data_IF_246517016657
#
_entry.id   IF_246517016657
#
_cell.length_a   1.000
_cell.length_b   1.000
_cell.length_c   1.000
_cell.angle_alpha   90.00
_cell.angle_beta   90.00
_cell.angle_gamma   90.00
#
_symmetry.space_group_name_H-M   'P 1'
#
loop_
_entity.id
_entity.type
_entity.pdbx_description
1 polymer ?
#
# COMPACT_ATOMS: atom_id res chain seq x y z
N UNK A 1 -18.68 -18.66 -21.13
CA UNK A 1 -17.98 -17.10 -21.54
C UNK A 1 -17.50 -16.96 -20.24
N UNK A 2 -16.19 -16.41 -20.83
CA UNK A 2 -15.63 -15.56 -19.61
C UNK A 2 -15.31 -13.81 -19.64
N UNK A 3 -15.36 -13.36 -19.21
CA UNK A 3 -14.28 -12.33 -19.27
C UNK A 3 -13.45 -11.85 -20.06
N UNK A 4 -13.53 -10.74 -20.88
CA UNK A 4 -12.70 -10.45 -22.08
C UNK A 4 -12.10 -9.03 -21.66
N UNK A 5 -10.62 -8.83 -20.82
CA UNK A 5 -10.36 -7.57 -20.97
C UNK A 5 -10.25 -6.80 -21.32
N UNK A 6 -9.95 -7.47 -23.17
CA UNK A 6 -9.39 -6.49 -24.67
C UNK A 6 -10.64 -5.70 -24.70
N UNK A 7 -12.07 -6.60 -25.05
CA UNK A 7 -13.21 -6.12 -25.87
C UNK A 7 -14.19 -5.52 -24.19
N UNK A 8 -13.71 -6.02 -23.15
CA UNK A 8 -14.50 -5.32 -21.61
C UNK A 8 -15.87 -6.21 -21.74
N UNK A 9 -16.22 -7.53 -22.53
CA UNK A 9 -16.91 -8.16 -22.62
C UNK A 9 -17.60 -9.82 -22.22
N UNK A 10 -18.10 -10.15 -22.29
CA UNK A 10 -18.15 -12.05 -22.09
C UNK A 10 -17.62 -12.61 -23.93
N UNK A 11 -16.68 -13.18 -23.74
CA UNK A 11 -16.37 -13.50 -25.12
C UNK A 11 -16.31 -15.42 -24.71
N UNK A 12 -17.12 -16.02 -25.73
CA UNK A 12 -16.62 -17.65 -25.96
C UNK A 12 -15.38 -18.10 -26.16
N UNK A 13 -14.45 -18.76 -25.49
CA UNK A 13 -13.51 -19.97 -25.34
C UNK A 13 -13.14 -20.35 -26.60
N UNK A 14 -14.25 -20.81 -26.79
CA UNK A 14 -14.51 -22.23 -28.27
C UNK A 14 -14.94 -21.76 -29.53
N UNK A 15 -15.96 -20.37 -29.73
CA UNK A 15 -16.19 -19.79 -31.00
C UNK A 15 -16.02 -18.63 -31.03
N UNK A 16 -15.42 -17.91 -30.36
CA UNK A 16 -14.89 -16.76 -30.49
C UNK A 16 -15.93 -15.33 -30.20
N UNK A 17 -17.75 -15.86 -29.87
CA UNK A 17 -18.41 -15.00 -29.79
C UNK A 17 -18.32 -13.71 -28.46
N UNK A 18 -19.23 -12.58 -28.73
CA UNK A 18 -18.55 -11.92 -27.51
C UNK A 18 -20.07 -11.25 -27.02
N UNK A 19 -20.66 -10.85 -26.20
CA UNK A 19 -21.51 -10.47 -25.98
C UNK A 19 -21.22 -9.64 -24.65
N UNK A 20 -21.60 -8.17 -25.04
CA UNK A 20 -21.72 -6.95 -24.28
C UNK A 20 -22.15 -7.01 -22.47
N UNK A 21 -21.24 -6.29 -21.69
CA UNK A 21 -21.59 -6.69 -20.49
C UNK A 21 -22.70 -4.73 -20.13
N UNK A 22 -23.83 -5.09 -19.33
CA UNK A 22 -24.11 -3.76 -19.18
C UNK A 22 -23.90 -3.01 -17.95
N UNK A 23 -23.41 -2.08 -18.01
CA UNK A 23 -22.76 -1.33 -16.55
C UNK A 23 -24.11 -0.50 -16.36
N UNK A 24 -24.66 -0.78 -15.60
CA UNK A 24 -26.16 0.42 -14.94
C UNK A 24 -25.57 0.98 -13.84
N UNK A 25 -24.98 2.22 -14.20
CA UNK A 25 -24.81 2.92 -12.65
C UNK A 25 -25.59 3.13 -11.81
N UNK A 26 -26.88 3.32 -12.24
CA UNK A 26 -27.81 3.20 -11.05
C UNK A 26 -27.77 2.14 -9.65
N UNK A 27 -27.42 0.86 -10.56
CA UNK A 27 -26.98 0.35 -9.39
C UNK A 27 -26.03 0.25 -8.19
N UNK A 28 -25.06 0.92 -8.30
CA UNK A 28 -24.45 1.38 -7.70
C UNK A 28 -24.73 2.02 -6.37
N UNK A 29 -24.88 1.26 -5.31
CA UNK A 29 -25.55 2.24 -4.06
C UNK A 29 -25.25 1.96 -2.77
N UNK A 30 -24.59 3.64 -2.42
CA UNK A 30 -24.50 3.83 -1.39
C UNK A 30 -25.32 3.82 -0.36
N UNK A 31 -24.37 3.20 0.62
CA UNK A 31 -25.37 2.64 1.89
C UNK A 31 -25.15 3.07 3.16
N UNK A 32 -25.98 4.15 3.96
CA UNK A 32 -25.28 4.75 4.96
C UNK A 32 -25.21 4.14 6.28
N UNK A 33 -24.08 4.71 7.05
CA UNK A 33 -23.42 3.79 7.37
C UNK A 33 -24.23 3.76 9.18
N UNK A 34 -25.16 4.57 8.75
CA UNK A 34 -25.58 5.09 10.56
C UNK A 34 -27.24 3.68 10.20
N UNK A 35 -27.63 3.35 9.22
CA UNK A 35 -29.06 2.10 8.96
C UNK A 35 -28.60 1.46 9.78
N UNK A 36 -29.73 0.51 10.24
CA UNK A 36 -30.03 -0.22 11.07
C UNK A 36 -29.56 -1.83 10.11
N UNK A 37 -29.26 -1.56 8.73
CA UNK A 37 -28.61 -2.63 7.81
C UNK A 37 -27.34 -2.65 7.94
N UNK A 38 -26.93 -2.05 7.88
CA UNK A 38 -25.11 -1.02 8.56
C UNK A 38 -24.69 -2.02 9.74
N UNK A 39 -25.98 -1.75 10.88
CA UNK A 39 -25.49 -2.77 12.26
C UNK A 39 -26.32 -4.19 12.92
N UNK A 40 -26.60 -4.04 11.23
CA UNK A 40 -26.96 -5.62 10.78
C UNK A 40 -26.49 -6.81 10.22
N UNK A 41 -25.49 -6.27 9.87
CA UNK A 41 -25.01 -6.79 8.41
C UNK A 41 -24.33 -8.89 8.23
N UNK A 42 -25.93 -9.45 9.19
CA UNK A 42 -25.93 -10.64 8.39
C UNK A 42 -27.27 -11.07 7.70
N UNK A 43 -27.84 -10.24 6.98
CA UNK A 43 -28.48 -9.71 5.85
C UNK A 43 -28.08 -9.46 4.99
N UNK A 44 -27.74 -10.77 3.72
CA UNK A 44 -27.60 -10.02 2.33
C UNK A 44 -28.75 -9.67 1.47
N UNK A 45 -28.57 -8.98 0.79
CA UNK A 45 -29.75 -8.80 -0.66
C UNK A 45 -29.61 -9.78 -1.24
N UNK A 46 -30.58 -10.84 -1.26
CA UNK A 46 -30.13 -12.12 -2.52
C UNK A 46 -30.20 -11.30 -3.82
N UNK A 47 -29.28 -11.63 -4.66
CA UNK A 47 -29.01 -11.61 -6.32
C UNK A 47 -29.35 -13.44 -6.42
N UNK A 48 -30.21 -13.01 -7.46
CA UNK A 48 -31.38 -14.10 -8.18
C UNK A 48 -29.99 -15.09 -8.76
N UNK A 49 -29.00 -14.22 -9.02
CA UNK A 49 -27.67 -14.90 -10.15
C UNK A 49 -26.85 -15.47 -8.88
N UNK A 50 -26.57 -15.17 -7.61
CA UNK A 50 -25.97 -15.68 -6.83
C UNK A 50 -25.26 -17.14 -6.07
N UNK A 51 -26.67 -17.78 -6.53
CA UNK A 51 -27.52 -18.87 -5.20
C UNK A 51 -26.32 -20.11 -5.80
N UNK A 52 -24.72 -20.24 -6.32
CA UNK A 52 -24.45 -21.16 -6.81
C UNK A 52 -22.64 -21.48 -6.36
N UNK A 53 -22.54 -20.32 -5.73
CA UNK A 53 -21.15 -20.47 -5.24
C UNK A 53 -20.66 -20.99 -3.97
N UNK A 54 -19.36 -21.04 -3.91
CA UNK A 54 -19.20 -22.24 -2.26
C UNK A 54 -18.00 -20.96 -1.79
N UNK A 55 -17.92 -20.82 -1.19
CA UNK A 55 -16.72 -20.33 -0.54
C UNK A 55 -15.75 -21.17 0.21
N UNK A 56 -14.10 -20.96 0.23
CA UNK A 56 -13.42 -21.62 0.23
C UNK A 56 -12.77 -21.26 1.60
N UNK A 57 -12.33 -21.43 2.69
CA UNK A 57 -11.05 -20.69 3.77
C UNK A 57 -9.52 -21.36 3.38
N UNK A 58 -8.82 -20.30 3.49
CA UNK A 58 -7.33 -20.94 3.05
C UNK A 58 -6.93 -20.70 4.73
N UNK A 59 -6.11 -22.52 5.17
CA UNK A 59 -5.40 -22.53 6.06
C UNK A 59 -4.19 -21.60 6.54
N UNK A 60 -3.65 -21.42 5.50
CA UNK A 60 -2.24 -20.64 5.41
C UNK A 60 -2.36 -18.96 5.57
N UNK A 61 -3.52 -18.55 5.16
CA UNK A 61 -3.41 -17.23 5.04
C UNK A 61 -4.93 -16.47 5.80
N UNK A 62 -6.14 -17.51 5.67
CA UNK A 62 -7.04 -16.94 6.02
C UNK A 62 -7.76 -16.41 5.27
N UNK A 63 -7.93 -16.30 4.14
CA UNK A 63 -8.69 -15.96 2.74
C UNK A 63 -9.97 -16.76 3.21
N UNK A 64 -10.58 -16.06 2.34
CA UNK A 64 -12.20 -16.97 1.97
C UNK A 64 -12.14 -16.34 0.18
N UNK A 65 -11.90 -17.51 -0.95
CA UNK A 65 -12.28 -17.56 -2.45
C UNK A 65 -13.71 -18.15 -2.35
N UNK A 66 -14.46 -16.93 -3.54
CA UNK A 66 -15.63 -18.09 -4.23
C UNK A 66 -14.82 -18.52 -5.12
N UNK A 67 -15.54 -19.90 -4.63
CA UNK A 67 -15.48 -20.83 -6.52
C UNK A 67 -16.63 -21.14 -6.90
N UNK A 68 -16.55 -21.69 -7.87
CA UNK A 68 -17.71 -22.38 -8.45
C UNK A 68 -18.25 -23.74 -7.65
N UNK A 69 -19.20 -24.59 -7.67
CA UNK A 69 -19.09 -25.46 -7.18
C UNK A 69 -18.87 -27.12 -7.34
N UNK A 70 -18.12 -27.17 -8.81
CA UNK A 70 -17.47 -28.04 -9.45
C UNK A 70 -16.24 -27.56 -10.19
N UNK A 71 -15.34 -27.34 -8.93
CA UNK A 71 -14.31 -26.83 -9.06
C UNK A 71 -13.47 -26.85 -7.93
N UNK A 72 -12.71 -28.14 -8.15
CA UNK A 72 -11.98 -29.12 -6.83
C UNK A 72 -10.48 -28.75 -7.02
N UNK A 73 -10.24 -28.62 -5.94
CA UNK A 73 -8.25 -28.36 -5.53
C UNK A 73 -7.80 -26.60 -6.37
N UNK A 74 -8.15 -25.63 -5.91
CA UNK A 74 -7.22 -24.47 -6.32
C UNK A 74 -6.00 -24.39 -5.22
N UNK A 75 -5.04 -23.34 -5.50
CA UNK A 75 -3.82 -23.74 -4.77
C UNK A 75 -4.19 -22.00 -4.52
N UNK A 76 -4.34 -21.28 -3.12
CA UNK A 76 -4.15 -20.10 -2.84
C UNK A 76 -3.61 -19.49 -3.30
N UNK A 77 -4.04 -18.25 -4.10
CA UNK A 77 -2.65 -17.00 -5.10
C UNK A 77 -1.93 -16.26 -4.11
N UNK A 78 -2.03 -15.85 -2.82
CA UNK A 78 -1.86 -15.25 -1.91
C UNK A 78 -0.29 -15.71 -1.35
N UNK A 79 -0.64 -17.09 -1.07
CA UNK A 79 0.36 -17.93 0.29
C UNK A 79 0.32 -19.01 -0.77
N UNK A 80 0.20 -19.65 -1.66
CA UNK A 80 0.47 -21.38 -2.62
C UNK A 80 -0.40 -22.64 -1.65
N UNK A 81 -0.72 -22.12 -0.30
CA UNK A 81 -0.88 -23.47 0.51
C UNK A 81 -2.66 -23.99 -0.13
N UNK A 82 -3.02 -24.92 -0.12
CA UNK A 82 -4.49 -25.95 -0.83
C UNK A 82 -5.19 -25.19 0.00
N UNK A 83 -6.58 -24.52 -0.39
CA UNK A 83 -7.74 -24.54 -0.08
C UNK A 83 -8.60 -26.09 0.64
N UNK A 84 -9.10 -26.15 1.69
CA UNK A 84 -10.04 -26.73 2.20
C UNK A 84 -11.53 -26.61 2.11
N UNK A 85 -12.27 -27.46 1.34
CA UNK A 85 -13.44 -27.09 1.20
C UNK A 85 -13.91 -26.48 2.50
N UNK A 86 -14.68 -25.66 2.95
CA UNK A 86 -15.43 -24.52 3.99
C UNK A 86 -17.00 -25.71 4.49
N UNK A 87 -17.01 -26.16 5.46
CA UNK A 87 -18.54 -26.98 6.15
C UNK A 87 -19.09 -26.17 6.21
N UNK A 88 -18.92 -24.33 5.81
CA UNK A 88 -20.01 -23.40 6.46
C UNK A 88 -20.08 -22.64 4.97
N UNK A 89 -21.01 -22.19 4.06
CA UNK A 89 -21.49 -21.73 3.36
C UNK A 89 -21.60 -20.10 4.32
N UNK A 90 -21.13 -19.04 4.32
CA UNK A 90 -21.52 -17.88 4.72
C UNK A 90 -22.43 -17.18 3.97
N UNK A 91 -23.10 -16.37 3.83
CA UNK A 91 -23.98 -15.62 3.49
C UNK A 91 -23.53 -14.39 3.42
N UNK A 92 -22.72 -13.59 2.53
CA UNK A 92 -21.91 -12.78 2.15
C UNK A 92 -22.66 -11.37 1.37
N UNK A 93 -22.12 -10.27 1.72
CA UNK A 93 -22.57 -8.94 1.10
C UNK A 93 -22.40 -9.12 -0.47
N UNK A 94 -23.55 -8.68 -1.15
CA UNK A 94 -23.51 -8.75 -2.80
C UNK A 94 -22.67 -7.49 -2.69
N UNK A 95 -21.15 -7.06 -3.56
CA UNK A 95 -20.40 -6.08 -3.86
C UNK A 95 -21.48 -5.47 -4.81
N UNK A 96 -21.50 -3.84 -4.31
CA UNK A 96 -22.10 -2.95 -5.18
C UNK A 96 -21.23 -2.59 -6.15
N UNK A 97 -20.26 -2.15 -6.47
CA UNK A 97 -19.51 -2.26 -7.60
C UNK A 97 -18.10 -3.27 -7.86
N UNK A 98 -17.55 -3.00 -9.02
CA UNK A 98 -16.11 -3.96 -9.57
C UNK A 98 -15.68 -3.05 -10.52
N UNK A 99 -14.28 -2.57 -10.42
CA UNK A 99 -13.19 -2.20 -11.31
C UNK A 99 -12.91 -3.02 -12.26
N UNK A 100 -13.43 -3.24 -13.13
CA UNK A 100 -13.16 -4.64 -13.96
C UNK A 100 -11.08 -4.48 -14.68
N UNK A 101 -10.90 -5.75 -14.76
CA UNK A 101 -9.62 -5.59 -14.85
C UNK A 101 -8.87 -5.13 -16.62
N UNK A 102 -7.97 -4.20 -16.53
CA UNK A 102 -7.95 -3.43 -17.59
C UNK A 102 -6.59 -4.26 -18.05
N UNK A 103 -5.32 -4.76 -17.27
CA UNK A 103 -4.21 -4.91 -17.78
C UNK A 103 -4.68 -6.52 -18.04
N UNK A 104 -4.43 -7.25 -18.80
CA UNK A 104 -4.27 -8.81 -19.17
C UNK A 104 -3.39 -9.73 -18.21
N UNK A 105 -4.01 -11.24 -18.43
CA UNK A 105 -3.09 -11.96 -18.21
C UNK A 105 -1.71 -11.90 -18.79
N UNK A 106 -1.80 -11.76 -19.84
CA UNK A 106 0.02 -11.60 -21.09
C UNK A 106 0.47 -10.47 -20.43
N UNK A 107 -0.23 -9.24 -20.42
CA UNK A 107 0.81 -8.06 -20.18
C UNK A 107 1.17 -8.28 -18.56
N UNK A 108 0.24 -8.56 -17.54
CA UNK A 108 0.66 -8.62 -16.02
C UNK A 108 1.73 -9.57 -16.52
N UNK A 109 1.76 -11.03 -17.54
CA UNK A 109 3.24 -11.42 -17.09
C UNK A 109 4.82 -10.70 -17.01
N UNK A 110 4.32 -9.94 -18.33
CA UNK A 110 5.42 -8.98 -18.71
C UNK A 110 5.31 -8.25 -18.14
N UNK A 111 4.95 -7.75 -17.38
CA UNK A 111 4.79 -6.63 -16.04
C UNK A 111 5.48 -7.65 -15.33
N UNK A 112 5.56 -8.38 -14.84
CA UNK A 112 6.31 -9.34 -13.96
C UNK A 112 7.82 -9.56 -14.24
N UNK A 113 7.81 -10.05 -15.69
CA UNK A 113 9.34 -10.59 -15.49
C UNK A 113 10.07 -9.27 -15.62
N UNK A 114 9.75 -8.10 -16.44
CA UNK A 114 10.19 -7.20 -16.37
C UNK A 114 10.75 -6.67 -14.91
N UNK A 115 9.89 -6.77 -14.24
CA UNK A 115 10.19 -6.45 -12.15
C UNK A 115 10.97 -7.32 -11.98
N UNK A 116 11.11 -8.91 -12.19
CA UNK A 116 11.92 -9.54 -11.70
C UNK A 116 13.28 -9.38 -12.35
N UNK A 117 13.49 -8.98 -13.60
CA UNK A 117 14.92 -8.81 -14.42
C UNK A 117 15.73 -7.62 -13.62
N UNK A 118 15.09 -6.54 -13.37
CA UNK A 118 15.43 -5.39 -12.40
C UNK A 118 15.99 -6.11 -11.28
N UNK A 119 15.88 -7.51 -10.79
CA UNK A 119 16.49 -7.26 -9.08
C UNK A 119 17.60 -8.19 -9.13
N UNK A 120 18.64 -7.47 -9.47
CA UNK A 120 20.42 -7.73 -9.28
C UNK A 120 20.55 -8.78 -8.48
N UNK A 121 19.77 -8.57 -7.16
CA UNK A 121 20.24 -9.22 -6.04
C UNK A 121 19.51 -10.71 -6.01
N UNK A 122 18.02 -10.98 -6.91
CA UNK A 122 17.69 -12.07 -6.73
C UNK A 122 18.65 -13.48 -7.16
N UNK A 123 18.23 -14.22 -6.59
CA UNK A 123 18.79 -15.59 -7.11
C UNK A 123 18.26 -16.07 -8.92
N UNK A 124 19.13 -16.91 -9.31
CA UNK A 124 19.50 -16.89 -10.56
C UNK A 124 18.20 -17.77 -11.24
N UNK A 125 18.17 -18.95 -9.96
CA UNK A 125 17.05 -20.02 -10.04
C UNK A 125 15.66 -19.59 -9.81
N UNK A 126 15.73 -18.65 -9.46
CA UNK A 126 14.22 -17.85 -8.24
C UNK A 126 13.57 -17.69 -10.32
N UNK A 127 14.64 -16.81 -11.09
CA UNK A 127 13.88 -16.18 -12.52
C UNK A 127 13.67 -17.26 -13.33
N UNK A 128 14.00 -18.49 -13.52
CA UNK A 128 13.25 -19.43 -13.70
C UNK A 128 12.10 -20.08 -13.31
N UNK A 129 12.14 -20.09 -12.22
CA UNK A 129 10.95 -21.08 -11.08
C UNK A 129 9.78 -19.75 -11.37
N UNK A 130 9.76 -18.54 -11.63
CA UNK A 130 8.54 -17.48 -11.78
C UNK A 130 7.54 -18.41 -13.24
N UNK A 131 8.64 -18.75 -14.17
CA UNK A 131 7.91 -19.31 -15.27
C UNK A 131 6.72 -20.12 -15.29
N UNK A 132 7.32 -21.15 -13.98
CA UNK A 132 5.88 -22.57 -13.47
C UNK A 132 4.98 -21.64 -12.25
N UNK A 133 5.28 -20.55 -11.86
CA UNK A 133 4.31 -20.15 -10.69
C UNK A 133 2.76 -19.67 -11.86
N UNK A 134 2.22 -19.89 -11.31
CA UNK A 134 0.48 -19.15 -11.75
C UNK A 134 0.42 -17.90 -11.34
N UNK A 135 0.79 -16.60 -12.07
CA UNK A 135 0.04 -15.73 -11.85
C UNK A 135 -1.68 -15.67 -12.32
N UNK A 136 -2.42 -15.56 -10.71
CA UNK A 136 -3.96 -15.52 -10.78
C UNK A 136 -4.14 -14.39 -10.52
N UNK A 137 -5.61 -13.87 -11.54
CA UNK A 137 -6.27 -12.87 -11.80
C UNK A 137 -7.23 -13.02 -9.96
N UNK A 138 -7.45 -12.02 -9.45
CA UNK A 138 -8.61 -12.31 -8.35
C UNK A 138 -8.52 -10.80 -7.94
N UNK A 139 -10.04 -10.92 -7.70
CA UNK A 139 -10.66 -9.88 -7.60
C UNK A 139 -10.92 -9.58 -6.19
N UNK A 140 -10.11 -8.36 -5.49
CA UNK A 140 -9.62 -8.46 -3.60
C UNK A 140 -11.20 -7.28 -2.98
N UNK A 141 -11.52 -7.63 -2.19
CA UNK A 141 -12.73 -6.73 -1.39
C UNK A 141 -11.84 -5.64 -0.91
N UNK A 142 -12.72 -4.56 -1.14
CA UNK A 142 -12.58 -3.10 -0.53
C UNK A 142 -14.18 -2.43 0.08
N UNK A 143 -13.57 -1.71 1.06
CA UNK A 143 -14.85 -0.87 1.21
C UNK A 143 -14.88 0.40 1.09
N UNK A 144 -15.35 1.13 0.24
CA UNK A 144 -15.10 3.33 0.23
C UNK A 144 -16.12 3.71 1.14
N UNK A 145 -15.78 4.73 1.29
CA UNK A 145 -16.32 5.62 2.24
C UNK A 145 -16.45 6.87 1.73
N UNK A 146 -17.59 7.84 1.63
CA UNK A 146 -18.00 8.92 1.36
C UNK A 146 -18.09 9.09 2.70
N UNK A 147 -18.00 10.90 3.22
CA UNK A 147 -18.39 11.70 4.16
C UNK A 147 -17.60 13.36 4.20
N UNK A 148 -18.89 13.92 4.45
CA UNK A 148 -18.62 15.53 4.95
C UNK A 148 -18.05 15.86 6.19
N UNK A 149 -17.19 16.16 6.29
CA UNK A 149 -16.09 16.62 7.52
C UNK A 149 -16.21 18.06 7.68
N UNK A 150 -16.59 18.36 8.73
CA UNK A 150 -15.91 20.05 9.45
C UNK A 150 -15.48 19.52 10.47
N UNK A 151 -14.34 20.52 10.60
CA UNK A 151 -13.23 20.47 11.80
C UNK A 151 -13.42 22.07 12.22
N UNK A 152 -13.21 22.18 13.42
CA UNK A 152 -12.92 23.37 14.07
C UNK A 152 -11.27 23.16 15.00
N UNK A 153 -10.29 24.33 14.72
CA UNK A 153 -9.22 23.69 15.31
C UNK A 153 -8.86 25.14 16.34
N UNK A 154 -8.10 24.77 17.00
CA UNK A 154 -7.06 25.74 17.80
C UNK A 154 -5.52 25.66 17.88
N UNK A 155 -4.89 26.46 17.49
CA UNK A 155 -3.38 26.41 17.43
C UNK A 155 -2.50 27.59 18.08
N UNK A 156 -1.08 27.57 17.89
CA UNK A 156 -0.24 28.76 17.80
C UNK A 156 0.57 28.75 16.30
N UNK A 157 0.00 29.64 16.17
CA UNK A 157 1.09 30.44 14.74
C UNK A 157 2.27 31.60 15.23
N UNK A 158 3.46 31.00 14.78
CA UNK A 158 4.76 31.52 14.75
C UNK A 158 4.68 32.05 13.75
N UNK A 159 5.49 33.41 14.12
CA UNK A 159 6.09 34.63 12.85
C UNK A 159 7.55 34.62 13.33
N UNK A 160 7.90 34.36 12.19
CA UNK A 160 10.07 34.07 12.65
C UNK A 160 10.02 35.76 12.43
N UNK A 161 11.07 36.40 13.27
CA UNK A 161 11.95 37.50 12.90
C UNK A 161 13.51 37.50 13.56
N UNK A 162 13.87 37.82 12.68
CA UNK A 162 15.61 38.11 12.78
C UNK A 162 15.65 39.10 13.88
N UNK A 163 16.79 39.17 15.22
CA UNK A 163 17.38 39.50 16.26
C UNK A 163 18.91 39.25 15.70
N UNK A 164 19.59 40.50 15.93
CA UNK A 164 20.84 40.39 16.51
C UNK A 164 21.40 40.73 17.98
N UNK A 165 22.17 39.41 18.28
CA UNK A 165 22.55 39.26 19.51
C UNK A 165 24.04 39.06 19.17
N UNK A 166 24.59 39.52 20.78
CA UNK A 166 26.21 39.99 20.90
C UNK A 166 26.69 38.53 21.56
N UNK A 167 27.35 37.66 20.61
CA UNK A 167 27.97 36.51 21.55
C UNK A 167 29.56 36.37 21.24
N UNK A 168 30.35 36.52 22.34
CA UNK A 168 31.83 36.59 22.63
C UNK A 168 32.14 37.93 21.56
N UNK A 169 31.92 39.10 21.82
CA UNK A 169 32.06 40.21 20.65
C UNK A 169 31.42 40.06 19.08
N UNK A 170 31.33 39.23 19.00
CA UNK A 170 30.67 39.12 17.33
C UNK A 170 29.27 39.16 17.34
N UNK A 171 28.29 40.08 16.02
CA UNK A 171 27.12 39.83 16.07
C UNK A 171 26.91 38.90 15.36
N UNK A 172 26.02 38.44 15.45
CA UNK A 172 25.18 36.62 15.40
C UNK A 172 23.64 37.44 14.98
N UNK A 173 23.56 36.92 13.86
CA UNK A 173 22.21 36.52 13.65
C UNK A 173 21.46 35.41 14.19
N UNK A 174 20.03 35.62 13.97
CA UNK A 174 19.57 34.80 14.95
C UNK A 174 17.82 34.62 15.39
N UNK A 175 16.87 33.40 14.52
CA UNK A 175 15.88 33.32 14.34
C UNK A 175 15.20 33.56 15.47
N UNK A 176 14.30 34.06 15.86
CA UNK A 176 13.24 34.08 16.93
C UNK A 176 11.50 34.26 16.24
N UNK A 177 11.39 33.04 17.27
CA UNK A 177 9.87 32.81 16.93
C UNK A 177 8.76 33.36 17.98
N UNK A 178 7.88 34.34 17.22
CA UNK A 178 6.95 35.09 18.35
C UNK A 178 5.84 34.43 17.69
N UNK A 179 5.09 33.74 19.04
CA UNK A 179 3.93 32.92 19.27
C UNK A 179 2.79 33.13 19.14
N UNK A 180 1.40 33.03 17.94
CA UNK A 180 0.65 33.76 18.50
C UNK A 180 -0.88 32.73 18.94
N UNK A 181 -1.91 32.62 19.55
CA UNK A 181 -2.80 31.94 19.36
C UNK A 181 -4.05 32.35 18.02
N UNK A 182 -4.21 31.16 17.74
CA UNK A 182 -5.06 31.20 16.33
C UNK A 182 -5.85 30.18 16.26
N UNK A 183 -7.15 30.14 15.80
CA UNK A 183 -8.38 28.83 15.46
C UNK A 183 -8.59 29.19 14.27
N UNK A 184 -9.56 28.67 13.61
CA UNK A 184 -9.95 28.37 12.60
C UNK A 184 -10.81 27.46 12.54
N UNK A 185 -11.62 26.95 10.96
CA UNK A 185 -12.56 25.97 10.37
C UNK A 185 -11.94 25.61 8.94
N UNK A 186 -12.17 24.24 9.06
CA UNK A 186 -11.95 24.03 7.66
C UNK A 186 -12.95 22.25 7.37
N UNK A 187 -13.08 22.29 6.46
CA UNK A 187 -14.21 21.35 5.59
C UNK A 187 -13.49 21.14 4.17
N UNK A 188 -14.02 19.14 4.37
CA UNK A 188 -13.49 18.45 3.34
C UNK A 188 -14.60 17.38 2.78
N UNK A 189 -15.24 17.16 1.64
CA UNK A 189 -15.73 16.23 0.99
C UNK A 189 -14.73 15.18 0.75
N UNK A 190 -14.79 13.89 1.73
CA UNK A 190 -14.25 12.96 0.98
C UNK A 190 -15.04 11.94 0.21
N UNK A 191 -14.41 11.99 -1.11
CA UNK A 191 -15.50 10.62 -2.00
C UNK A 191 -14.26 9.74 -2.48
N UNK A 192 -14.79 8.46 -1.69
CA UNK A 192 -14.13 6.91 -1.94
C UNK A 192 -12.59 7.04 -1.23
N UNK A 193 -12.80 7.03 0.34
CA UNK A 193 -11.57 6.60 0.91
C UNK A 193 -12.18 5.31 1.12
N UNK A 194 -10.59 5.03 0.09
CA UNK A 194 -10.42 3.23 -0.20
C UNK A 194 -9.45 2.22 0.51
N UNK A 195 -10.39 1.36 1.73
CA UNK A 195 -9.74 0.83 2.30
C UNK A 195 -10.20 -0.82 2.21
N UNK A 196 -8.95 -1.75 2.29
CA UNK A 196 -9.11 -3.00 2.05
C UNK A 196 -9.75 -3.87 3.25
N UNK A 197 -10.45 -4.64 2.23
CA UNK A 197 -11.69 -5.32 3.41
C UNK A 197 -11.12 -6.96 3.88
N UNK A 198 -9.80 -7.56 3.54
CA UNK A 198 -8.80 -8.36 3.58
C UNK A 198 -8.25 -8.60 4.70
N UNK A 199 -7.75 -9.16 5.29
CA UNK A 199 -6.24 -9.80 6.27
C UNK A 199 -5.27 -10.53 5.40
N UNK A 200 -5.53 -10.99 3.65
CA UNK A 200 -5.07 -12.15 3.53
C UNK A 200 -3.58 -11.79 2.92
N UNK A 201 -3.02 -10.63 2.75
CA UNK A 201 -1.87 -9.90 2.23
C UNK A 201 -1.49 -9.16 3.13
N UNK A 202 0.32 -8.70 3.35
CA UNK A 202 0.59 -7.92 3.71
C UNK A 202 0.55 -6.63 3.33
N UNK A 203 -0.07 -5.50 4.45
CA UNK A 203 -0.67 -3.95 4.11
C UNK A 203 0.53 -3.65 3.00
N UNK A 204 2.26 -3.48 3.28
CA UNK A 204 3.12 -2.92 2.66
C UNK A 204 3.22 -3.24 0.98
N UNK A 205 2.37 -4.37 0.58
CA UNK A 205 2.41 -5.35 -0.57
C UNK A 205 1.16 -4.56 -1.22
N UNK A 206 0.16 -4.53 -0.18
CA UNK A 206 -0.96 -4.08 -1.05
C UNK A 206 -0.67 -2.59 -1.05
N UNK A 207 -0.83 -1.98 -0.52
CA UNK A 207 0.47 -0.27 -0.91
C UNK A 207 0.68 0.18 -1.71
N UNK A 208 1.68 -0.89 -1.97
CA UNK A 208 2.61 -0.91 -3.24
C UNK A 208 2.00 -0.97 -4.63
N UNK A 209 0.99 -1.39 -4.65
CA UNK A 209 -0.10 -1.21 -5.85
C UNK A 209 -1.14 -0.06 -5.67
N UNK A 210 -1.34 0.56 -4.97
CA UNK A 210 -2.45 1.11 -4.76
C UNK A 210 -1.96 2.52 -5.58
N UNK A 211 -3.10 4.06 -5.71
CA UNK A 211 -4.20 3.50 -5.84
C UNK A 211 -4.78 3.17 -6.86
N UNK A 212 -6.39 2.67 -6.17
CA UNK A 212 -7.11 2.06 -7.68
C UNK A 212 -8.12 3.18 -7.74
N UNK A 213 -8.69 3.76 -9.07
CA UNK A 213 -9.65 4.62 -9.33
C UNK A 213 -11.44 4.34 -9.16
N UNK A 214 -11.63 4.33 -7.89
CA UNK A 214 -12.88 3.90 -7.52
C UNK A 214 -14.06 5.44 -7.88
N UNK A 215 -13.58 6.18 -8.26
CA UNK A 215 -14.18 7.09 -8.54
C UNK A 215 -14.47 7.16 -10.20
N UNK A 216 -13.68 7.05 -10.84
CA UNK A 216 -14.08 6.60 -12.44
C UNK A 216 -14.07 5.50 -13.03
N UNK A 217 -13.85 4.48 -12.36
CA UNK A 217 -13.53 2.88 -13.21
C UNK A 217 -14.49 2.24 -12.87
N UNK A 218 -15.27 2.59 -11.58
CA UNK A 218 -16.11 1.79 -11.07
C UNK A 218 -17.28 1.29 -11.71
N UNK A 219 -17.47 0.12 -12.10
CA UNK A 219 -18.72 -0.30 -12.75
C UNK A 219 -20.10 -1.26 -11.67
N UNK A 220 -21.06 -1.00 -12.28
CA UNK A 220 -21.75 -1.82 -11.47
C UNK A 220 -21.72 -3.70 -11.32
N UNK A 221 -21.68 -4.30 -9.85
CA UNK A 221 -21.66 -5.34 -10.01
C UNK A 221 -22.14 -5.89 -11.07
N UNK A 222 -21.78 -6.90 -11.22
CA UNK A 222 -21.71 -8.28 -11.90
C UNK A 222 -20.78 -9.50 -12.32
N UNK A 223 -21.57 -10.51 -11.77
CA UNK A 223 -20.67 -11.89 -12.03
C UNK A 223 -19.94 -12.18 -13.28
N UNK A 224 -20.48 -11.51 -14.58
CA UNK A 224 -19.97 -11.48 -15.80
C UNK A 224 -18.29 -11.19 -15.70
N UNK A 225 -18.40 -9.96 -14.81
CA UNK A 225 -16.65 -9.69 -14.99
C UNK A 225 -16.00 -10.21 -13.97
N UNK A 226 -16.43 -11.36 -12.74
CA UNK A 226 -15.78 -12.14 -12.17
C UNK A 226 -15.43 -13.46 -12.84
N UNK A 227 -15.91 -14.07 -13.88
CA UNK A 227 -16.20 -15.03 -14.88
C UNK A 227 -14.64 -15.39 -15.42
N UNK A 228 -13.67 -16.11 -15.24
CA UNK A 228 -12.47 -16.39 -15.58
C UNK A 228 -11.65 -15.49 -14.23
N UNK A 229 -11.69 -15.26 -13.25
CA UNK A 229 -11.38 -14.64 -12.38
C UNK A 229 -11.83 -15.67 -11.11
N UNK A 230 -10.65 -15.26 -9.72
CA UNK A 230 -11.03 -15.70 -8.29
C UNK A 230 -11.95 -14.37 -8.13
N UNK A 231 -12.29 -14.55 -7.30
CA UNK A 231 -13.03 -13.43 -6.42
C UNK A 231 -12.44 -14.02 -4.54
N UNK A 232 -12.47 -12.81 -4.01
CA UNK A 232 -12.55 -13.29 -2.05
C UNK A 232 -13.29 -12.49 -1.87
N UNK A 233 -13.91 -12.89 -0.63
CA UNK A 233 -14.67 -12.08 -0.03
C UNK A 233 -14.27 -11.67 1.13
N UNK A 234 -14.76 -10.57 1.79
CA UNK A 234 -14.14 -9.86 2.46
C UNK A 234 -14.00 -10.21 4.24
N UNK A 235 -13.00 -9.77 4.98
CA UNK A 235 -12.69 -10.45 6.38
C UNK A 235 -12.30 -9.73 7.02
N UNK A 236 -12.64 -8.39 6.70
CA UNK A 236 -12.36 -6.89 7.44
C UNK A 236 -14.05 -6.51 7.43
N UNK A 237 -14.83 -6.64 8.76
CA UNK A 237 -16.29 -6.03 8.51
C UNK A 237 -16.10 -4.79 8.77
N UNK A 238 -17.28 -4.24 7.55
CA UNK A 238 -16.94 -2.76 7.46
C UNK A 238 -17.07 -1.57 8.68
N UNK A 239 -17.46 -1.80 9.91
CA UNK A 239 -16.88 -1.05 10.85
C UNK A 239 -16.06 -0.89 11.58
N UNK A 240 -15.02 -2.14 10.81
CA UNK A 240 -13.47 -2.07 11.33
C UNK A 240 -12.93 -1.33 10.31
N UNK A 241 -13.38 -1.30 8.99
CA UNK A 241 -12.65 -0.59 8.11
C UNK A 241 -13.20 0.60 8.37
N UNK A 242 -14.32 1.08 8.30
CA UNK A 242 -14.75 2.76 8.90
C UNK A 242 -13.59 3.06 10.16
N UNK A 243 -13.41 2.41 10.99
CA UNK A 243 -12.15 2.50 12.03
C UNK A 243 -11.11 3.83 11.12
N UNK A 244 -10.11 2.85 10.50
CA UNK A 244 -9.33 2.97 9.52
C UNK A 244 -9.50 4.38 8.90
N UNK A 245 -10.80 4.36 7.88
CA UNK A 245 -11.31 5.37 7.19
C UNK A 245 -11.11 7.04 7.85
N UNK A 246 -11.98 6.82 9.07
CA UNK A 246 -11.55 8.10 10.22
C UNK A 246 -10.32 8.11 10.10
N UNK A 247 -9.33 7.63 10.78
CA UNK A 247 -8.17 7.71 11.27
C UNK A 247 -7.32 8.64 9.90
N UNK A 248 -7.73 8.19 8.26
CA UNK A 248 -7.00 8.68 7.29
C UNK A 248 -7.95 10.20 6.81
N UNK A 249 -9.05 10.11 7.34
CA UNK A 249 -9.87 11.36 7.27
C UNK A 249 -9.61 12.27 8.34
N UNK A 250 -9.37 12.21 9.73
CA UNK A 250 -8.52 13.21 10.35
C UNK A 250 -7.24 13.60 10.14
N UNK A 251 -6.67 12.77 9.66
CA UNK A 251 -4.86 13.21 9.29
C UNK A 251 -4.85 14.40 8.32
N UNK A 252 -6.29 14.07 6.72
CA UNK A 252 -6.39 15.44 5.85
C UNK A 252 -7.05 16.72 6.39
N UNK A 253 -7.67 16.06 7.53
CA UNK A 253 -8.25 17.37 8.07
C UNK A 253 -7.26 17.87 9.07
N UNK A 254 -6.32 17.42 9.66
CA UNK A 254 -5.15 17.96 10.29
C UNK A 254 -4.48 18.71 9.60
N UNK A 255 -4.06 18.08 8.20
CA UNK A 255 -3.09 18.54 7.04
C UNK A 255 -3.91 19.84 6.74
N UNK A 256 -5.50 20.13 6.69
CA UNK A 256 -5.82 21.45 6.44
C UNK A 256 -5.98 22.25 7.11
N UNK A 257 -5.93 21.76 8.35
CA UNK A 257 -6.14 22.90 9.42
C UNK A 257 -4.53 23.46 9.96
N UNK A 258 -3.50 23.05 9.77
CA UNK A 258 -2.19 22.98 9.63
C UNK A 258 -1.55 24.05 8.26
N UNK A 259 -1.99 23.70 7.37
CA UNK A 259 -1.63 24.61 5.98
C UNK A 259 -2.62 25.57 5.83
N UNK A 260 -4.09 25.98 6.53
CA UNK A 260 -4.64 26.86 6.86
C UNK A 260 -3.99 28.30 8.02
N UNK A 261 -3.33 27.09 9.09
CA UNK A 261 -2.39 28.85 9.58
C UNK A 261 -1.43 29.00 9.11
N UNK A 262 -0.43 28.17 8.21
CA UNK A 262 0.81 28.30 7.46
C UNK A 262 0.17 29.37 6.21
N UNK A 263 -0.86 29.80 6.02
CA UNK A 263 -1.50 30.46 5.14
C UNK A 263 -1.30 32.06 5.69
N UNK A 264 -1.04 31.98 7.46
CA UNK A 264 -0.59 33.34 8.19
C UNK A 264 0.31 33.42 8.35
N UNK A 265 1.07 32.26 8.98
CA UNK A 265 2.07 31.98 9.66
C UNK A 265 3.16 31.45 9.34
N UNK A 266 4.11 31.33 9.73
CA UNK A 266 5.86 30.49 9.38
C UNK A 266 5.71 29.33 9.45
N UNK A 267 4.90 29.58 11.29
CA UNK A 267 5.24 27.79 11.61
C UNK A 267 3.61 27.44 12.51
N UNK A 268 3.60 26.10 12.84
CA UNK A 268 2.61 26.06 13.13
C UNK A 268 2.55 25.06 14.96
N UNK A 269 2.21 25.58 16.08
CA UNK A 269 2.24 24.35 17.31
C UNK A 269 1.18 23.79 17.82
N UNK A 270 1.19 23.36 18.54
CA UNK A 270 0.30 23.16 19.31
C UNK A 270 -1.55 22.97 18.60
N UNK A 271 -1.49 22.16 17.54
CA UNK A 271 -2.76 22.14 16.37
C UNK A 271 -3.31 21.05 17.48
N UNK A 272 -4.89 21.58 17.52
CA UNK A 272 -5.62 20.82 18.11
C UNK A 272 -6.69 20.79 17.04
N UNK A 273 -7.55 19.90 16.59
CA UNK A 273 -8.57 19.75 15.59
C UNK A 273 -9.61 18.90 15.83
N UNK A 274 -10.63 19.18 15.98
CA UNK A 274 -12.10 18.57 16.01
C UNK A 274 -12.68 18.15 15.19
N UNK A 275 -13.22 17.25 14.23
CA UNK A 275 -14.11 17.07 13.25
C UNK A 275 -15.33 16.55 13.82
N UNK A 276 -15.90 16.87 12.97
CA UNK A 276 -17.64 16.45 12.48
C UNK A 276 -17.61 15.36 11.56
N UNK A 277 -18.24 14.76 11.36
CA UNK A 277 -19.05 13.81 10.41
C UNK A 277 -20.59 13.67 10.04
N UNK A 278 -21.03 14.01 8.80
CA UNK A 278 -21.81 13.90 8.63
C UNK A 278 -22.37 13.18 6.88
N UNK A 279 -23.39 13.15 6.12
CA UNK A 279 -24.00 12.39 5.20
C UNK A 279 -22.67 11.06 5.24
N UNK A 280 -22.79 10.40 6.03
CA UNK A 280 -21.66 8.94 5.97
C UNK A 280 -22.12 8.07 5.24
N UNK A 281 -21.62 7.56 4.18
CA UNK A 281 -22.16 6.37 3.06
C UNK A 281 -20.85 5.54 2.88
N UNK A 282 -21.55 3.86 2.59
CA UNK A 282 -20.07 3.27 1.93
C UNK A 282 -20.85 2.43 0.90
N UNK A 283 -19.60 1.79 0.33
CA UNK A 283 -19.61 0.93 -0.79
C UNK A 283 -18.95 -0.44 -0.77
N UNK A 284 -19.90 -1.91 -0.79
CA UNK A 284 -18.60 -2.57 -0.87
C UNK A 284 -18.23 -3.20 -2.40
N UNK A 285 -16.99 -3.12 -2.62
CA UNK A 285 -16.33 -2.70 -3.62
C UNK A 285 -15.45 -4.35 -4.29
N UNK A 286 -15.35 -4.53 -5.38
CA UNK A 286 -14.60 -5.60 -6.09
C UNK A 286 -13.68 -4.98 -7.06
N UNK A 287 -12.08 -5.18 -6.78
CA UNK A 287 -10.75 -4.35 -7.27
C UNK A 287 -9.66 -5.49 -7.66
N UNK A 288 -9.50 -5.12 -9.12
CA UNK A 288 -8.54 -6.42 -9.88
C UNK A 288 -7.44 -6.31 -9.62
N UNK A 289 -6.45 -7.55 -8.95
CA UNK A 289 -5.85 -7.53 -8.81
C UNK A 289 -4.83 -9.01 -9.19
N UNK A 290 -3.58 -9.21 -9.64
CA UNK A 290 -3.06 -10.34 -10.34
C UNK A 290 -2.35 -10.41 -8.98
N UNK A 291 -2.06 -11.58 -8.26
CA UNK A 291 -1.49 -12.64 -7.11
C UNK A 291 -0.38 -13.74 -7.46
N UNK A 292 0.75 -13.56 -7.50
CA UNK A 292 1.20 -14.78 -7.01
C UNK A 292 1.85 -15.59 -6.23
N UNK A 293 2.10 -16.27 -5.38
CA UNK A 293 2.62 -16.69 -4.69
C UNK A 293 3.82 -18.18 -4.78
N UNK A 294 4.81 -18.08 -4.40
CA UNK A 294 6.07 -19.23 -4.53
C UNK A 294 6.75 -19.16 -3.29
N UNK A 295 7.30 -20.71 -2.96
CA UNK A 295 8.18 -20.85 -2.06
C UNK A 295 9.46 -20.84 -2.72
N UNK A 296 10.61 -20.41 -1.82
CA UNK A 296 12.08 -20.39 -1.31
C UNK A 296 12.83 -20.87 -0.73
N UNK A 297 13.34 -21.67 -0.65
CA UNK A 297 14.10 -22.17 0.36
C UNK A 297 13.63 -22.29 2.17
N UNK A 298 12.08 -23.07 1.75
CA UNK A 298 11.22 -23.05 3.40
C UNK A 298 9.99 -21.63 3.33
N UNK A 299 11.06 -20.22 3.22
CA UNK A 299 10.34 -18.92 3.02
C UNK A 299 9.48 -19.05 1.77
N UNK A 300 7.89 -18.05 2.24
CA UNK A 300 7.02 -17.89 1.17
C UNK A 300 7.20 -16.44 1.04
N UNK A 301 7.11 -16.11 -0.30
CA UNK A 301 6.91 -14.45 -0.87
C UNK A 301 6.12 -14.55 -2.00
N UNK A 302 5.40 -13.68 -2.38
CA UNK A 302 4.34 -13.01 -3.24
C UNK A 302 4.47 -11.82 -3.70
N UNK A 303 3.98 -11.79 -5.06
CA UNK A 303 3.94 -10.42 -5.90
C UNK A 303 2.24 -10.59 -6.44
N UNK A 304 2.27 -9.11 -6.00
CA UNK A 304 0.80 -8.59 -6.68
C UNK A 304 1.14 -7.49 -7.46
N UNK A 305 0.10 -7.50 -8.49
CA UNK A 305 -0.24 -6.25 -9.53
C UNK A 305 -1.60 -5.76 -9.69
N UNK A 306 -0.98 -4.63 -9.62
CA UNK A 306 -2.62 -3.73 -9.83
C UNK A 306 -3.28 -4.13 -11.52
N UNK A 307 -4.61 -5.34 -11.45
CA UNK A 307 -5.38 -5.14 -12.89
C UNK A 307 -5.52 -4.18 -13.28
N UNK A 308 -5.47 -3.11 -13.10
CA UNK A 308 -6.48 -1.93 -14.03
C UNK A 308 -5.02 -0.90 -14.06
N UNK A 309 -4.40 -0.83 -12.99
CA UNK A 309 -2.86 0.50 -13.56
C UNK A 309 -1.60 -0.35 -13.91
N UNK A 310 -1.25 -1.53 -13.58
CA UNK A 310 -0.28 -2.30 -13.53
C UNK A 310 0.92 -2.39 -12.63
N UNK A 311 0.65 -1.52 -11.79
CA UNK A 311 1.59 -1.36 -10.65
C UNK A 311 1.76 -2.59 -10.07
N UNK A 312 2.70 -2.75 -9.78
CA UNK A 312 3.45 -4.11 -8.77
C UNK A 312 4.41 -4.01 -7.48
N UNK A 313 4.03 -4.72 -6.53
CA UNK A 313 4.58 -4.87 -5.93
C UNK A 313 4.62 -6.21 -4.99
N UNK A 314 5.93 -6.14 -4.36
CA UNK A 314 6.55 -7.82 -3.95
C UNK A 314 7.94 -8.01 -3.25
N UNK A 315 7.72 -9.18 -2.70
CA UNK A 315 9.02 -9.56 -1.97
C UNK A 315 10.24 -10.33 -2.88
N UNK A 316 11.04 -10.18 -2.09
CA UNK A 316 12.05 -11.79 -3.15
C UNK A 316 12.81 -11.67 -2.63
N UNK A 317 13.76 -13.48 -2.34
CA UNK A 317 14.97 -13.97 -1.95
C UNK A 317 16.16 -13.28 -2.60
N UNK A 318 16.89 -12.57 -1.32
CA UNK A 318 18.10 -12.19 -1.44
C UNK A 318 19.35 -13.32 -1.82
N UNK A 319 19.97 -13.11 -2.91
CA UNK A 319 21.09 -13.99 -3.36
C UNK A 319 22.49 -14.00 -2.53
N UNK A 320 22.53 -14.99 -1.11
CA UNK A 320 23.60 -14.95 -0.36
C UNK A 320 25.18 -14.60 -1.00
N UNK A 321 25.45 -15.33 -2.09
CA UNK A 321 26.13 -15.07 -2.74
C UNK A 321 26.79 -14.23 -3.74
N UNK A 322 25.77 -13.29 -4.48
CA UNK A 322 25.65 -12.30 -4.81
C UNK A 322 26.05 -11.14 -4.14
N UNK A 323 25.81 -10.67 -2.72
CA UNK A 323 25.96 -10.30 -1.14
C UNK A 323 27.02 -10.43 -1.36
N UNK A 324 27.79 -11.55 -0.72
CA UNK A 324 29.12 -12.18 -0.42
C UNK A 324 29.95 -11.49 -1.11
N UNK A 325 30.21 -11.00 -2.82
CA UNK A 325 30.48 -11.31 -3.95
C UNK A 325 30.74 -9.43 -3.85
N UNK A 326 29.66 -8.77 -3.63
CA UNK A 326 29.83 -7.04 -3.49
C UNK A 326 30.15 -7.08 -2.30
N UNK A 327 30.44 -7.31 -1.04
CA UNK A 327 31.04 -7.10 -0.03
C UNK A 327 32.49 -7.01 -0.04
N UNK A 328 33.16 -8.69 -0.77
CA UNK A 328 34.17 -8.83 -0.73
C UNK A 328 34.97 -7.62 -1.84
N UNK A 329 34.14 -7.06 -2.81
CA UNK A 329 34.59 -6.33 -3.96
C UNK A 329 34.69 -4.82 -2.97
N UNK A 330 33.76 -4.53 -2.00
CA UNK A 330 34.26 -2.86 -1.26
C UNK A 330 35.27 -3.27 -0.42
N UNK A 331 35.43 -4.85 0.54
CA UNK A 331 37.02 -4.78 1.48
C UNK A 331 38.00 -4.86 0.81
N UNK A 332 38.23 -5.36 -0.64
CA UNK A 332 39.36 -5.48 -1.36
C UNK A 332 39.55 -3.73 -1.96
N UNK A 333 38.52 -2.86 -2.11
CA UNK A 333 38.98 -1.41 -2.68
C UNK A 333 39.17 -1.06 -1.09
N UNK A 334 38.65 -0.93 -0.25
CA UNK A 334 39.30 -0.35 0.51
C UNK A 334 40.36 -0.98 1.44
N UNK A 335 41.07 -1.96 1.22
CA UNK A 335 42.62 -2.44 1.33
C UNK A 335 43.16 -2.34 0.46
N UNK A 336 43.05 -1.94 -0.85
CA UNK A 336 43.78 -1.05 -2.35
C UNK A 336 44.01 0.28 -1.46
N UNK A 337 42.89 0.76 -1.14
CA UNK A 337 43.18 2.36 -0.84
C UNK A 337 44.11 2.32 0.78
N UNK A 338 44.00 1.80 1.58
CA UNK A 338 44.94 1.94 2.14
C UNK A 338 45.97 1.42 2.22
N UNK A 339 46.29 0.37 1.44
CA UNK A 339 47.85 -0.09 1.14
C UNK A 339 48.56 1.18 -0.42
N UNK A 340 47.64 1.27 -1.02
CA UNK A 340 47.81 2.97 -1.78
C UNK A 340 48.56 3.88 -1.24
N UNK A 341 47.67 4.17 0.01
CA UNK A 341 48.26 5.30 1.12
C UNK A 341 49.69 4.99 1.86
N UNK A 342 49.66 3.67 2.06
CA UNK A 342 50.99 3.32 2.77
C UNK A 342 52.37 3.26 1.87
N UNK A 343 52.10 3.24 0.83
CA UNK A 343 52.59 3.47 -0.34
C UNK A 343 52.97 4.96 -0.82
N UNK A 344 52.67 6.04 -0.51
CA UNK A 344 52.67 6.93 -0.63
C UNK A 344 54.01 7.84 0.55
N UNK A 345 53.79 7.41 1.77
CA UNK A 345 54.53 8.16 2.78
C UNK A 345 56.21 7.30 2.77
N UNK A 346 56.92 6.93 1.92
CA UNK A 346 58.06 6.07 1.86
C UNK A 346 59.20 7.22 1.23
N UNK A 347 59.42 8.35 1.79
CA UNK A 347 61.07 8.90 1.59
C UNK A 347 60.89 9.23 3.38
N UNK A 348 62.42 9.05 3.08
CA UNK A 348 63.19 9.37 4.97
C UNK A 348 62.92 10.64 5.48
N UNK A 349 63.36 11.16 6.84
CA UNK A 349 63.41 12.14 7.43
C UNK A 349 64.39 13.05 7.37
N UNK A 350 63.32 15.00 7.69
CA UNK A 350 64.15 15.51 8.33
C UNK A 350 64.29 15.75 9.68
N UNK A 351 65.65 15.96 10.76
CA UNK A 351 65.55 17.06 12.52
C UNK A 351 65.19 17.68 12.10
N UNK A 352 64.57 18.00 13.05
CA UNK A 352 64.04 19.75 13.76
C UNK A 352 62.85 19.91 13.56
N UNK A 353 62.01 20.22 14.71
CA UNK A 353 61.60 21.69 15.52
C UNK A 353 60.90 21.16 16.45
N UNK A 354 60.95 21.68 17.65
CA UNK A 354 60.13 21.48 19.25
C UNK A 354 58.72 21.74 18.80
N UNK A 355 58.32 21.35 20.06
CA UNK A 355 56.90 22.40 20.64
C UNK A 355 56.06 22.22 20.18
N UNK A 356 54.62 21.52 20.45
CA UNK A 356 54.34 21.27 21.80
C UNK A 356 52.55 21.00 22.36
N UNK A 357 52.37 20.35 23.09
CA UNK A 357 51.01 19.99 23.92
C UNK A 357 50.02 19.08 23.03
N UNK A 358 49.57 18.13 24.32
CA UNK A 358 48.58 17.44 23.89
C UNK A 358 47.15 17.94 24.29
N UNK A 359 46.51 17.24 23.94
CA UNK A 359 45.19 16.88 24.53
C UNK A 359 44.49 15.99 23.81
N UNK A 360 44.15 14.55 24.28
CA UNK A 360 43.09 13.48 23.78
C UNK A 360 42.25 13.21 23.67
N UNK A 361 41.39 12.68 22.83
CA UNK A 361 39.72 12.19 23.38
C UNK A 361 39.64 11.21 22.58
N UNK A 362 39.69 9.62 23.44
CA UNK A 362 39.48 8.37 22.68
C UNK A 362 37.99 8.13 22.64
N UNK A 363 37.83 7.87 21.06
CA UNK A 363 35.99 7.06 21.33
C UNK A 363 36.69 5.48 21.14
N UNK A 364 36.38 5.04 21.71
CA UNK A 364 35.68 3.67 21.84
C UNK A 364 34.96 2.96 20.79
N UNK A 365 34.79 2.34 20.31
CA UNK A 365 33.38 2.15 19.54
C UNK A 365 33.27 0.52 20.28
N UNK A 366 32.73 0.52 21.16
CA UNK A 366 31.95 -0.99 21.58
C UNK A 366 31.03 -1.47 20.92
N UNK A 367 31.05 -2.44 20.17
CA UNK A 367 29.84 -3.59 19.73
C UNK A 367 28.43 -3.69 20.62
N UNK A 368 27.51 -3.01 20.81
CA UNK A 368 26.27 -3.82 21.22
C UNK A 368 24.96 -2.23 21.09
N UNK A 369 24.46 -2.31 20.18
CA UNK A 369 23.00 -1.97 20.17
C UNK A 369 22.03 -2.95 18.57
N UNK A 370 22.39 -3.93 18.46
CA UNK A 370 21.31 -4.75 17.72
C UNK A 370 19.74 -4.51 18.64
N UNK A 371 19.19 -4.25 17.99
CA UNK A 371 17.26 -4.11 18.29
C UNK A 371 16.67 -2.73 19.31
N UNK A 372 16.54 -1.42 18.18
CA UNK A 372 15.49 -0.97 18.34
C UNK A 372 14.80 -0.61 17.05
N UNK A 373 13.42 -0.59 17.61
CA UNK A 373 12.18 -0.12 16.51
C UNK A 373 12.38 1.21 15.78
N UNK A 374 12.48 0.75 14.31
CA UNK A 374 12.15 1.80 13.13
C UNK A 374 10.88 2.46 13.53
N UNK A 375 10.32 3.05 14.02
CA UNK A 375 8.87 3.75 13.91
C UNK A 375 8.82 4.34 12.53
N UNK A 376 7.81 4.13 11.27
CA UNK A 376 7.91 5.05 10.52
C UNK A 376 6.97 6.01 10.62
N UNK A 377 7.62 7.35 10.72
CA UNK A 377 6.91 8.79 10.32
C UNK A 377 6.00 8.49 9.38
N UNK A 378 4.76 8.78 9.27
CA UNK A 378 3.97 8.42 8.20
C UNK A 378 4.15 9.92 6.75
N UNK A 379 4.35 10.55 5.65
CA UNK A 379 4.16 11.08 5.46
C UNK A 379 3.41 10.67 4.08
N UNK A 380 2.24 11.57 4.29
CA UNK A 380 1.76 11.24 3.01
C UNK A 380 1.44 12.21 2.07
N UNK A 381 2.44 12.28 0.99
CA UNK A 381 1.96 13.27 -0.34
C UNK A 381 1.04 12.84 -0.90
N UNK A 382 -0.47 13.41 -0.82
CA UNK A 382 -1.09 13.27 -1.96
C UNK A 382 -1.25 14.38 -2.81
N UNK A 383 -0.58 14.34 -4.06
CA UNK A 383 -0.89 15.63 -5.15
C UNK A 383 -1.61 15.10 -5.75
N UNK A 384 -2.88 15.68 -5.69
CA UNK A 384 -4.27 15.34 -6.87
C UNK A 384 -4.29 16.86 -7.70
N UNK A 385 -3.55 17.29 -8.70
CA UNK A 385 -3.95 17.67 -9.43
C UNK A 385 -3.12 17.26 -10.98
N UNK A 386 -4.24 17.10 -11.92
CA UNK A 386 -3.79 16.39 -13.29
C UNK A 386 -3.67 15.63 -14.04
N UNK A 387 -4.67 14.68 -13.94
CA UNK A 387 -4.61 13.76 -15.02
C UNK A 387 -5.63 13.25 -15.17
#
# INVERSE_FOLDING_TARGET
>A
MVFDVKTQSLKCKSCGNEKKIENNESKIVEHSVNSKAARSMNDPAPDEDSKENVAMQCKGCGSWIEIEKNQTATKCPYCGSSYVLSDRQEERIVPDGVIPFMVDKNRAKDIFEGWVNKRWLAPSQLKRSYERGSLQGIYMPYWTFDANVYATYSAKGGRDRKVKEERNGQEVEKTVTDWYPTNGEVENFFDDVVIRASKALDSSKVKGIEPFNTTKSLKSYSSKYISGYLAESYTIPMTDAKKTANGIMEEKMRSLAREDVLKRFDKVDDLKVRSTYSDETYKHVLLPVYSMAYNYQGKKYNVVINGETGKISGSYPYSKLKIGLIIGIIVAIIASLFIAKGCSNGKQPDKNKTEAVSDGYYMEISEDEMNHDIDYDIIYNYDLENL
#
